data_IF_872885718466
#
_entry.id   IF_872885718466
#
_cell.length_a   1.000
_cell.length_b   1.000
_cell.length_c   1.000
_cell.angle_alpha   90.00
_cell.angle_beta   90.00
_cell.angle_gamma   90.00
#
_symmetry.space_group_name_H-M   'P 1'
#
loop_
_entity.id
_entity.type
_entity.pdbx_description
1 polymer ?
2 non-polymer ?
3 non-polymer ?
4 water ?
#
# COMPACT_ATOMS: atom_id res chain seq x y z
N UNK A 238 -6.17 0.67 3.22
CA UNK A 238 -6.33 -0.56 3.98
C UNK A 238 -5.02 -1.17 4.42
N UNK A 239 -5.08 -2.43 4.81
CA UNK A 239 -3.91 -3.17 5.28
C UNK A 239 -3.49 -4.28 4.33
N UNK A 240 -4.13 -4.42 3.17
CA UNK A 240 -3.93 -5.61 2.35
C UNK A 240 -2.57 -5.60 1.68
N UNK A 241 -2.18 -4.47 1.09
CA UNK A 241 -0.85 -4.42 0.47
C UNK A 241 0.24 -4.56 1.53
N UNK A 242 0.01 -4.00 2.74
CA UNK A 242 0.98 -4.18 3.82
C UNK A 242 1.14 -5.65 4.17
N UNK A 243 0.03 -6.36 4.34
CA UNK A 243 0.12 -7.79 4.64
C UNK A 243 0.83 -8.54 3.52
N UNK A 244 0.63 -8.13 2.26
CA UNK A 244 1.31 -8.79 1.14
C UNK A 244 2.82 -8.60 1.23
N UNK A 245 3.26 -7.38 1.55
CA UNK A 245 4.69 -7.11 1.67
C UNK A 245 5.31 -7.92 2.81
N UNK A 246 4.56 -8.14 3.90
CA UNK A 246 5.07 -8.83 5.08
C UNK A 246 4.99 -10.35 4.98
N UNK A 247 4.35 -10.88 3.95
CA UNK A 247 4.20 -12.32 3.82
C UNK A 247 5.57 -12.99 3.71
N UNK A 248 5.81 -13.98 4.58
CA UNK A 248 7.05 -14.76 4.59
C UNK A 248 8.29 -13.88 4.72
N UNK A 249 8.15 -12.75 5.40
CA UNK A 249 9.27 -11.84 5.59
C UNK A 249 10.13 -12.28 6.77
N UNK A 250 11.31 -11.70 6.87
CA UNK A 250 12.11 -11.73 8.08
C UNK A 250 12.17 -10.34 8.68
N UNK A 251 12.34 -10.30 10.00
CA UNK A 251 12.23 -9.07 10.79
C UNK A 251 13.44 -8.95 11.69
N UNK A 252 13.99 -7.74 11.78
CA UNK A 252 15.10 -7.45 12.68
C UNK A 252 14.86 -6.17 13.46
N UNK A 253 15.16 -6.24 14.75
CA UNK A 253 15.11 -5.11 15.65
C UNK A 253 16.36 -4.27 15.47
N UNK A 254 16.20 -2.98 15.18
CA UNK A 254 17.32 -2.06 15.05
C UNK A 254 17.25 -1.07 16.19
N UNK A 255 18.33 -0.95 16.95
CA UNK A 255 18.40 -0.06 18.10
C UNK A 255 19.41 1.04 17.80
N UNK A 256 18.95 2.29 17.78
CA UNK A 256 19.79 3.45 17.56
C UNK A 256 19.96 4.19 18.89
N UNK A 257 21.15 4.71 19.14
CA UNK A 257 21.35 5.42 20.39
C UNK A 257 20.89 6.87 20.32
N UNK A 258 20.49 7.34 19.15
CA UNK A 258 20.06 8.73 19.05
C UNK A 258 19.02 8.88 17.95
N UNK A 259 18.19 9.92 18.09
CA UNK A 259 17.18 10.20 17.10
C UNK A 259 17.79 10.65 15.78
N UNK A 260 18.95 11.31 15.83
CA UNK A 260 19.53 11.89 14.62
C UNK A 260 19.77 10.84 13.54
N UNK A 261 20.23 9.65 13.94
CA UNK A 261 20.50 8.63 12.92
C UNK A 261 19.23 8.09 12.31
N UNK A 262 18.16 7.97 13.10
CA UNK A 262 16.90 7.52 12.51
C UNK A 262 16.31 8.59 11.61
N UNK A 263 16.49 9.88 11.97
CA UNK A 263 16.03 10.94 11.10
C UNK A 263 16.80 10.93 9.76
N UNK A 264 18.12 10.73 9.83
CA UNK A 264 18.91 10.59 8.61
C UNK A 264 18.39 9.45 7.74
N UNK A 265 18.10 8.30 8.37
CA UNK A 265 17.63 7.13 7.63
C UNK A 265 16.28 7.41 6.97
N UNK A 266 15.41 8.15 7.65
CA UNK A 266 14.10 8.49 7.08
C UNK A 266 14.24 9.47 5.92
N UNK A 267 15.20 10.38 6.01
CA UNK A 267 15.39 11.36 4.96
C UNK A 267 16.06 10.76 3.72
N UNK A 268 17.04 9.89 3.92
CA UNK A 268 17.89 9.43 2.83
C UNK A 268 17.61 8.01 2.37
N UNK A 269 16.78 7.25 3.08
CA UNK A 269 16.49 5.89 2.68
C UNK A 269 17.68 4.96 2.78
N UNK A 270 18.46 5.07 3.86
CA UNK A 270 19.68 4.30 4.03
C UNK A 270 19.81 3.88 5.48
N UNK A 271 20.55 2.79 5.70
CA UNK A 271 20.94 2.41 7.04
C UNK A 271 22.33 1.77 7.03
N UNK A 272 23.05 1.95 8.13
CA UNK A 272 24.36 1.36 8.34
C UNK A 272 24.42 0.77 9.74
N UNK A 273 25.11 -0.36 9.88
CA UNK A 273 25.21 -1.06 11.14
C UNK A 273 26.60 -1.68 11.24
N UNK A 274 26.92 -2.20 12.42
CA UNK A 274 28.23 -2.78 12.65
C UNK A 274 28.37 -4.10 11.88
N UNK A 275 29.61 -4.53 11.61
CA UNK A 275 29.81 -5.65 10.68
C UNK A 275 29.10 -6.94 11.08
N UNK A 276 28.99 -7.25 12.37
CA UNK A 276 28.32 -8.48 12.77
C UNK A 276 26.87 -8.48 12.28
N UNK A 277 26.19 -7.33 12.42
CA UNK A 277 24.81 -7.24 11.94
C UNK A 277 24.74 -7.08 10.43
N UNK A 278 25.72 -6.40 9.83
CA UNK A 278 25.77 -6.28 8.37
C UNK A 278 25.81 -7.66 7.74
N UNK A 279 26.61 -8.56 8.30
CA UNK A 279 26.67 -9.94 7.79
C UNK A 279 25.32 -10.62 7.89
N UNK A 280 24.64 -10.50 9.03
CA UNK A 280 23.35 -11.17 9.19
C UNK A 280 22.32 -10.58 8.22
N UNK A 281 22.35 -9.27 8.01
CA UNK A 281 21.34 -8.66 7.14
C UNK A 281 21.59 -9.00 5.68
N UNK A 282 22.86 -9.08 5.26
CA UNK A 282 23.13 -9.48 3.88
C UNK A 282 22.70 -10.93 3.65
N UNK A 283 22.98 -11.81 4.60
CA UNK A 283 22.49 -13.19 4.51
C UNK A 283 20.98 -13.21 4.41
N UNK A 284 20.31 -12.43 5.27
CA UNK A 284 18.85 -12.44 5.28
C UNK A 284 18.27 -11.91 3.98
N UNK A 285 18.91 -10.88 3.41
CA UNK A 285 18.38 -10.27 2.18
C UNK A 285 18.28 -11.27 1.04
N UNK A 286 19.24 -12.17 0.95
CA UNK A 286 19.21 -13.18 -0.11
C UNK A 286 18.25 -14.32 0.19
N UNK A 287 17.81 -14.45 1.44
CA UNK A 287 17.07 -15.62 1.89
C UNK A 287 15.55 -15.45 1.87
N UNK A 288 15.05 -14.22 1.73
CA UNK A 288 13.62 -14.00 1.96
C UNK A 288 13.11 -12.92 1.02
N UNK A 289 11.80 -12.96 0.77
CA UNK A 289 11.22 -12.02 -0.19
C UNK A 289 11.19 -10.59 0.35
N UNK A 290 11.14 -10.41 1.67
CA UNK A 290 11.25 -9.11 2.31
C UNK A 290 12.05 -9.24 3.59
N UNK A 291 12.96 -8.31 3.83
CA UNK A 291 13.63 -8.16 5.12
C UNK A 291 13.22 -6.81 5.70
N UNK A 292 12.63 -6.84 6.91
CA UNK A 292 12.04 -5.67 7.54
C UNK A 292 12.90 -5.28 8.73
N UNK A 293 13.30 -4.02 8.78
CA UNK A 293 13.97 -3.43 9.93
C UNK A 293 12.96 -2.63 10.72
N UNK A 294 12.85 -2.90 12.02
CA UNK A 294 11.97 -2.16 12.92
C UNK A 294 12.84 -1.35 13.87
N UNK A 295 12.68 -0.02 13.84
CA UNK A 295 13.62 0.89 14.48
C UNK A 295 13.15 1.33 15.85
N UNK A 296 14.08 1.39 16.81
CA UNK A 296 13.78 1.98 18.10
C UNK A 296 14.98 2.76 18.61
N UNK A 297 14.73 4.00 19.02
CA UNK A 297 15.74 4.86 19.63
C UNK A 297 15.81 4.57 21.12
N UNK A 298 17.00 4.24 21.59
CA UNK A 298 17.20 3.92 23.01
C UNK A 298 16.68 5.05 23.89
N UNK A 299 15.97 4.68 24.95
CA UNK A 299 15.37 5.56 25.96
C UNK A 299 14.13 6.30 25.45
N UNK A 300 13.69 6.07 24.21
CA UNK A 300 12.51 6.78 23.73
C UNK A 300 11.22 6.12 24.19
N UNK A 301 11.28 4.84 24.56
CA UNK A 301 10.07 4.11 24.91
C UNK A 301 9.19 3.80 23.72
N UNK A 302 9.71 3.90 22.51
CA UNK A 302 8.90 3.78 21.30
C UNK A 302 9.71 3.12 20.20
N UNK A 303 8.98 2.57 19.23
CA UNK A 303 9.51 2.32 17.90
C UNK A 303 9.24 3.54 17.03
N UNK A 304 10.16 3.82 16.09
CA UNK A 304 9.99 5.01 15.24
C UNK A 304 9.56 4.68 13.82
N UNK A 305 9.33 3.42 13.49
CA UNK A 305 8.84 3.02 12.20
C UNK A 305 9.52 1.77 11.73
N UNK A 306 9.21 1.39 10.49
CA UNK A 306 9.88 0.22 9.92
C UNK A 306 10.00 0.37 8.40
N UNK A 307 10.96 -0.38 7.86
CA UNK A 307 11.39 -0.22 6.47
C UNK A 307 11.82 -1.57 5.94
N UNK A 308 11.83 -1.69 4.61
CA UNK A 308 12.23 -2.92 3.93
C UNK A 308 13.59 -2.72 3.27
N UNK A 309 14.52 -3.64 3.50
CA UNK A 309 15.77 -3.63 2.73
C UNK A 309 15.49 -3.70 1.23
N UNK A 310 16.10 -2.81 0.47
CA UNK A 310 16.00 -2.90 -0.98
C UNK A 310 17.33 -3.26 -1.63
N UNK A 311 18.39 -3.44 -0.85
CA UNK A 311 19.70 -3.78 -1.37
C UNK A 311 20.52 -4.46 -0.27
N UNK A 312 21.55 -5.18 -0.69
CA UNK A 312 22.63 -5.54 0.22
C UNK A 312 23.45 -4.30 0.55
N UNK A 313 24.37 -4.44 1.50
CA UNK A 313 25.20 -3.30 1.86
C UNK A 313 26.22 -3.00 0.77
N UNK A 314 26.53 -1.71 0.61
CA UNK A 314 27.50 -1.28 -0.38
C UNK A 314 28.35 -0.17 0.19
N UNK A 315 29.63 -0.17 -0.20
CA UNK A 315 30.61 0.80 0.28
C UNK A 315 30.93 1.81 -0.81
N UNK A 316 31.50 2.93 -0.38
CA UNK A 316 32.05 3.92 -1.29
C UNK A 316 31.07 4.87 -1.91
N UNK A 317 29.82 4.86 -1.47
CA UNK A 317 28.81 5.77 -1.99
C UNK A 317 28.92 7.14 -1.35
N UNK A 318 27.88 7.94 -1.56
CA UNK A 318 27.80 9.24 -0.93
C UNK A 318 27.92 9.08 0.59
N UNK A 319 28.77 9.85 1.26
CA UNK A 319 28.96 9.67 2.70
C UNK A 319 27.71 10.03 3.48
N UNK A 320 27.60 9.44 4.67
CA UNK A 320 26.50 9.69 5.59
C UNK A 320 27.07 10.09 6.94
N UNK A 321 26.65 11.24 7.45
CA UNK A 321 27.18 11.78 8.70
C UNK A 321 26.40 11.24 9.89
N UNK A 322 26.57 9.94 10.12
CA UNK A 322 26.01 9.31 11.31
C UNK A 322 26.60 9.91 12.58
N UNK A 323 25.85 9.82 13.66
CA UNK A 323 26.31 10.20 15.00
C UNK A 323 26.69 8.92 15.74
N UNK A 324 28.02 8.68 15.91
CA UNK A 324 28.57 7.46 16.46
C UNK A 324 28.79 7.59 17.96
N UNK A 325 28.73 6.46 18.70
CA UNK A 325 28.89 6.52 20.16
C UNK A 325 30.34 6.33 20.58
N UNK A 326 30.61 6.46 21.88
CA UNK A 326 31.91 6.15 22.46
C UNK A 326 33.07 6.78 21.69
N UNK A 327 34.00 5.95 21.22
CA UNK A 327 35.12 6.42 20.44
C UNK A 327 35.30 5.69 19.14
N UNK A 328 34.24 5.03 18.67
CA UNK A 328 34.30 4.34 17.39
C UNK A 328 34.05 5.32 16.26
N UNK A 329 34.72 5.06 15.13
CA UNK A 329 34.71 5.97 13.99
C UNK A 329 33.84 5.42 12.88
N UNK A 330 33.68 6.24 11.83
CA UNK A 330 32.80 5.88 10.73
C UNK A 330 33.29 4.66 9.97
N UNK A 331 34.60 4.39 10.02
CA UNK A 331 35.13 3.22 9.32
C UNK A 331 34.64 1.92 9.96
N UNK A 332 34.47 1.94 11.29
CA UNK A 332 34.01 0.74 11.99
C UNK A 332 32.60 0.35 11.57
N UNK A 333 31.77 1.31 11.18
CA UNK A 333 30.45 1.00 10.65
C UNK A 333 30.58 0.39 9.26
N UNK A 334 29.76 -0.62 8.99
CA UNK A 334 29.88 -1.37 7.75
C UNK A 334 29.44 -0.62 6.51
N UNK A 335 28.90 -1.35 5.54
CA UNK A 335 28.40 -0.73 4.33
C UNK A 335 27.09 0.00 4.57
N UNK A 336 26.51 0.45 3.48
CA UNK A 336 25.25 1.18 3.50
C UNK A 336 24.19 0.32 2.81
N UNK A 337 23.10 0.05 3.52
CA UNK A 337 21.92 -0.57 2.94
C UNK A 337 20.94 0.49 2.45
N UNK A 338 20.39 0.29 1.25
CA UNK A 338 19.25 1.09 0.83
C UNK A 338 17.97 0.48 1.40
N UNK A 339 17.06 1.34 1.87
CA UNK A 339 15.81 0.87 2.48
C UNK A 339 14.65 1.70 1.93
N UNK A 340 13.48 1.05 1.85
CA UNK A 340 12.22 1.70 1.52
C UNK A 340 11.35 1.71 2.77
N UNK A 341 11.00 2.90 3.22
CA UNK A 341 10.18 3.01 4.42
C UNK A 341 8.78 2.50 4.15
N UNK A 342 8.25 1.75 5.11
CA UNK A 342 6.88 1.29 5.04
C UNK A 342 6.00 2.08 5.98
N UNK A 343 6.54 2.51 7.11
CA UNK A 343 5.82 3.32 8.09
C UNK A 343 6.84 4.21 8.78
N UNK A 344 6.62 5.53 8.74
CA UNK A 344 7.49 6.46 9.46
C UNK A 344 6.84 6.98 10.73
N UNK A 345 5.74 6.37 11.16
CA UNK A 345 5.06 6.75 12.39
C UNK A 345 5.59 5.96 13.58
N UNK A 346 5.39 6.51 14.76
CA UNK A 346 5.84 5.90 16.00
C UNK A 346 4.82 4.92 16.56
N UNK A 347 5.32 3.98 17.36
CA UNK A 347 4.48 3.08 18.16
C UNK A 347 5.06 2.99 19.56
N UNK A 348 4.32 3.36 20.60
CA UNK A 348 4.86 3.23 21.97
C UNK A 348 4.94 1.77 22.40
N UNK A 349 5.98 1.47 23.19
CA UNK A 349 6.18 0.13 23.72
C UNK A 349 4.97 -0.37 24.51
N UNK A 350 4.23 0.54 25.14
CA UNK A 350 3.06 0.10 25.90
C UNK A 350 2.05 -0.64 25.02
N UNK A 351 2.03 -0.36 23.71
CA UNK A 351 1.08 -1.00 22.80
C UNK A 351 1.53 -2.37 22.29
N UNK A 352 2.80 -2.75 22.49
CA UNK A 352 3.31 -4.05 22.06
C UNK A 352 3.58 -4.98 23.24
N UNK A 353 3.04 -4.66 24.42
CA UNK A 353 3.33 -5.45 25.62
C UNK A 353 2.82 -6.88 25.53
N UNK A 354 1.87 -7.15 24.66
CA UNK A 354 1.33 -8.50 24.49
C UNK A 354 2.13 -9.36 23.51
N UNK A 355 3.16 -8.82 22.88
CA UNK A 355 3.93 -9.56 21.87
C UNK A 355 5.27 -9.98 22.46
N UNK A 356 5.54 -11.29 22.42
CA UNK A 356 6.79 -11.86 22.88
C UNK A 356 7.53 -12.45 21.69
N UNK A 357 8.86 -12.39 21.75
CA UNK A 357 9.71 -12.85 20.66
C UNK A 357 10.32 -14.19 21.02
N UNK A 358 9.89 -15.29 20.39
CA UNK A 358 10.51 -16.60 20.70
C UNK A 358 12.02 -16.62 20.53
N UNK A 359 12.57 -15.82 19.63
CA UNK A 359 14.01 -15.85 19.39
C UNK A 359 14.80 -15.05 20.41
N UNK A 360 14.13 -14.39 21.36
CA UNK A 360 14.80 -13.75 22.48
C UNK A 360 14.12 -14.20 23.79
N UNK A 361 14.06 -15.52 23.98
CA UNK A 361 13.59 -16.13 25.24
C UNK A 361 12.17 -15.70 25.59
N UNK A 362 11.37 -15.31 24.60
CA UNK A 362 9.98 -14.89 24.81
C UNK A 362 9.88 -13.65 25.68
N UNK A 363 10.94 -12.84 25.70
CA UNK A 363 10.85 -11.51 26.27
C UNK A 363 9.98 -10.63 25.38
N UNK A 364 9.40 -9.57 25.94
CA UNK A 364 8.63 -8.63 25.13
C UNK A 364 9.46 -8.15 23.95
N UNK A 365 8.80 -7.98 22.80
CA UNK A 365 9.54 -7.75 21.55
C UNK A 365 10.34 -6.44 21.61
N UNK A 366 9.90 -5.48 22.44
CA UNK A 366 10.71 -4.28 22.65
C UNK A 366 12.12 -4.59 23.16
N UNK A 367 12.31 -5.73 23.83
CA UNK A 367 13.60 -6.06 24.43
C UNK A 367 14.44 -6.81 23.41
N UNK A 368 15.66 -6.34 23.21
CA UNK A 368 16.56 -6.96 22.26
C UNK A 368 17.74 -6.08 21.92
N UNK A 369 18.89 -6.70 21.68
CA UNK A 369 20.04 -5.96 21.19
C UNK A 369 19.81 -5.55 19.74
N UNK A 370 20.56 -4.55 19.31
CA UNK A 370 20.60 -4.14 17.92
C UNK A 370 20.92 -5.35 17.04
N UNK A 371 20.03 -5.65 16.11
CA UNK A 371 20.20 -6.79 15.22
C UNK A 371 19.43 -8.03 15.61
N UNK A 372 18.75 -8.03 16.76
CA UNK A 372 17.99 -9.20 17.18
C UNK A 372 16.93 -9.56 16.16
N UNK A 373 16.93 -10.81 15.70
CA UNK A 373 15.86 -11.23 14.79
C UNK A 373 14.57 -11.45 15.57
N UNK A 374 13.45 -11.06 14.94
CA UNK A 374 12.12 -11.26 15.49
C UNK A 374 11.41 -12.32 14.67
N UNK A 375 10.90 -13.35 15.35
CA UNK A 375 10.18 -14.44 14.71
C UNK A 375 9.00 -13.92 13.89
N UNK A 376 8.68 -14.67 12.81
CA UNK A 376 7.72 -14.26 11.80
C UNK A 376 6.39 -13.75 12.38
N UNK A 377 5.73 -14.55 13.23
CA UNK A 377 4.41 -14.17 13.69
C UNK A 377 4.48 -12.93 14.59
N UNK A 378 5.46 -12.88 15.48
CA UNK A 378 5.62 -11.72 16.33
C UNK A 378 5.94 -10.47 15.51
N UNK A 379 6.83 -10.61 14.52
CA UNK A 379 7.19 -9.45 13.72
C UNK A 379 6.04 -8.93 12.89
N UNK A 380 5.26 -9.84 12.30
CA UNK A 380 4.09 -9.45 11.52
C UNK A 380 3.09 -8.69 12.38
N UNK A 381 2.76 -9.22 13.56
CA UNK A 381 1.80 -8.56 14.43
C UNK A 381 2.33 -7.22 14.93
N UNK A 382 3.63 -7.12 15.19
CA UNK A 382 4.20 -5.85 15.60
C UNK A 382 4.02 -4.79 14.50
N UNK A 383 4.34 -5.15 13.27
CA UNK A 383 4.21 -4.19 12.18
C UNK A 383 2.75 -3.78 11.98
N UNK A 384 1.81 -4.69 12.21
CA UNK A 384 0.40 -4.36 12.03
C UNK A 384 -0.16 -3.47 13.14
N UNK A 385 0.55 -3.32 14.27
CA UNK A 385 0.12 -2.43 15.33
C UNK A 385 0.39 -0.96 15.02
N UNK A 386 1.36 -0.69 14.15
CA UNK A 386 1.72 0.70 13.86
C UNK A 386 0.52 1.44 13.25
N UNK A 387 0.39 2.72 13.54
CA UNK A 387 -0.61 3.52 12.84
C UNK A 387 -0.34 3.49 11.35
N UNK A 388 -1.37 3.45 10.52
CA UNK A 388 -1.13 3.50 9.06
C UNK A 388 -0.47 4.81 8.68
N UNK A 389 0.49 4.73 7.74
CA UNK A 389 1.22 5.89 7.22
C UNK A 389 0.65 6.19 5.84
N UNK A 390 -0.29 7.12 5.79
CA UNK A 390 -0.97 7.40 4.52
C UNK A 390 -0.12 8.21 3.55
N UNK A 391 1.11 8.56 3.91
CA UNK A 391 2.01 9.19 2.95
C UNK A 391 2.74 8.17 2.07
N UNK A 392 2.64 6.89 2.38
CA UNK A 392 3.41 5.85 1.70
C UNK A 392 2.47 5.09 0.77
N UNK A 393 2.96 4.79 -0.43
CA UNK A 393 2.24 3.98 -1.40
C UNK A 393 3.04 2.69 -1.59
N UNK A 394 2.50 1.55 -1.16
CA UNK A 394 3.27 0.32 -1.20
C UNK A 394 3.34 -0.30 -2.60
N UNK A 395 2.65 0.28 -3.58
CA UNK A 395 2.70 -0.23 -4.95
C UNK A 395 4.14 -0.36 -5.46
N UNK A 396 4.97 0.66 -5.27
CA UNK A 396 6.32 0.59 -5.81
C UNK A 396 7.21 -0.33 -4.98
N UNK A 397 6.93 -0.46 -3.69
CA UNK A 397 7.60 -1.46 -2.86
C UNK A 397 7.30 -2.87 -3.38
N UNK A 398 6.02 -3.15 -3.63
CA UNK A 398 5.62 -4.47 -4.11
C UNK A 398 6.37 -4.83 -5.39
N UNK A 399 6.60 -3.85 -6.27
CA UNK A 399 7.21 -4.16 -7.56
C UNK A 399 8.69 -4.49 -7.44
N UNK A 400 9.34 -4.14 -6.33
CA UNK A 400 10.73 -4.51 -6.14
C UNK A 400 10.90 -5.95 -5.65
N UNK A 401 9.81 -6.58 -5.23
CA UNK A 401 9.87 -7.96 -4.74
C UNK A 401 9.89 -8.96 -5.88
N UNK B 238 -13.49 -6.30 -30.93
CA UNK B 238 -12.19 -6.82 -30.52
C UNK B 238 -11.67 -6.11 -29.29
N UNK B 239 -10.64 -6.69 -28.66
CA UNK B 239 -10.18 -6.22 -27.36
C UNK B 239 -8.88 -5.40 -27.43
N UNK B 240 -8.38 -5.08 -28.62
CA UNK B 240 -7.11 -4.36 -28.72
C UNK B 240 -7.19 -2.99 -28.04
N UNK B 241 -8.27 -2.24 -28.28
CA UNK B 241 -8.40 -0.91 -27.67
C UNK B 241 -8.45 -1.01 -26.15
N UNK B 242 -9.30 -1.89 -25.63
CA UNK B 242 -9.40 -2.02 -24.18
C UNK B 242 -8.08 -2.46 -23.57
N UNK B 243 -7.39 -3.42 -24.20
CA UNK B 243 -6.12 -3.85 -23.65
C UNK B 243 -5.10 -2.72 -23.65
N UNK B 244 -5.17 -1.85 -24.66
CA UNK B 244 -4.31 -0.68 -24.67
C UNK B 244 -4.60 0.23 -23.48
N UNK B 245 -5.88 0.47 -23.20
CA UNK B 245 -6.26 1.33 -22.08
C UNK B 245 -5.76 0.74 -20.76
N UNK B 246 -5.81 -0.59 -20.65
CA UNK B 246 -5.50 -1.28 -19.40
C UNK B 246 -4.02 -1.62 -19.23
N UNK B 247 -3.18 -1.37 -20.22
CA UNK B 247 -1.77 -1.75 -20.11
C UNK B 247 -1.13 -1.04 -18.93
N UNK B 248 -0.54 -1.82 -18.03
CA UNK B 248 0.12 -1.27 -16.83
C UNK B 248 -0.77 -0.31 -16.05
N UNK B 249 -2.06 -0.63 -15.95
CA UNK B 249 -3.01 0.13 -15.15
C UNK B 249 -2.92 -0.30 -13.68
N UNK B 250 -3.48 0.55 -12.80
CA UNK B 250 -3.79 0.16 -11.42
C UNK B 250 -5.30 0.06 -11.30
N UNK B 251 -5.75 -0.85 -10.42
CA UNK B 251 -7.16 -1.21 -10.32
C UNK B 251 -7.62 -1.13 -8.88
N UNK B 252 -8.79 -0.53 -8.65
CA UNK B 252 -9.36 -0.45 -7.31
C UNK B 252 -10.82 -0.87 -7.31
N UNK B 253 -11.18 -1.70 -6.35
CA UNK B 253 -12.57 -2.06 -6.09
C UNK B 253 -13.26 -0.90 -5.39
N UNK B 254 -14.44 -0.53 -5.88
CA UNK B 254 -15.23 0.55 -5.30
C UNK B 254 -16.54 -0.06 -4.83
N UNK B 255 -16.86 0.09 -3.55
CA UNK B 255 -18.14 -0.36 -3.02
C UNK B 255 -19.06 0.83 -2.82
N UNK B 256 -20.31 0.66 -3.21
CA UNK B 256 -21.32 1.70 -3.04
C UNK B 256 -22.46 1.17 -2.19
N UNK B 257 -22.93 2.01 -1.26
CA UNK B 257 -24.06 1.67 -0.42
C UNK B 257 -25.32 1.40 -1.22
N UNK B 258 -25.53 2.10 -2.34
CA UNK B 258 -26.80 1.96 -3.03
C UNK B 258 -26.65 2.20 -4.53
N UNK B 259 -27.71 1.86 -5.26
CA UNK B 259 -27.68 1.99 -6.71
C UNK B 259 -27.76 3.45 -7.16
N UNK B 260 -28.44 4.31 -6.40
CA UNK B 260 -28.68 5.67 -6.87
C UNK B 260 -27.39 6.43 -7.09
N UNK B 261 -26.39 6.24 -6.22
CA UNK B 261 -25.16 6.99 -6.39
C UNK B 261 -24.36 6.47 -7.58
N UNK B 262 -24.48 5.17 -7.89
CA UNK B 262 -23.83 4.66 -9.08
C UNK B 262 -24.52 5.19 -10.33
N UNK B 263 -25.85 5.27 -10.31
CA UNK B 263 -26.58 5.85 -11.45
C UNK B 263 -26.12 7.29 -11.70
N UNK B 264 -26.03 8.06 -10.63
CA UNK B 264 -25.57 9.44 -10.76
C UNK B 264 -24.15 9.50 -11.32
N UNK B 265 -23.26 8.65 -10.79
CA UNK B 265 -21.86 8.63 -11.25
C UNK B 265 -21.75 8.23 -12.71
N UNK B 266 -22.59 7.28 -13.14
CA UNK B 266 -22.56 6.82 -14.53
C UNK B 266 -22.99 7.93 -15.49
N UNK B 267 -23.96 8.75 -15.10
CA UNK B 267 -24.45 9.78 -16.01
C UNK B 267 -23.55 11.00 -16.06
N UNK B 268 -23.01 11.41 -14.90
CA UNK B 268 -22.22 12.63 -14.80
C UNK B 268 -20.71 12.41 -14.89
N UNK B 269 -20.25 11.17 -14.74
CA UNK B 269 -18.83 10.92 -14.87
C UNK B 269 -18.01 11.43 -13.70
N UNK B 270 -18.47 11.16 -12.48
CA UNK B 270 -17.85 11.67 -11.27
C UNK B 270 -17.90 10.60 -10.19
N UNK B 271 -16.96 10.67 -9.25
CA UNK B 271 -17.02 9.83 -8.05
C UNK B 271 -16.37 10.54 -6.87
N UNK B 272 -16.83 10.19 -5.67
CA UNK B 272 -16.25 10.68 -4.43
C UNK B 272 -16.15 9.52 -3.45
N UNK B 273 -15.09 9.53 -2.64
CA UNK B 273 -14.88 8.44 -1.70
C UNK B 273 -14.34 8.99 -0.39
N UNK B 274 -14.10 8.07 0.56
CA UNK B 274 -13.65 8.45 1.88
C UNK B 274 -12.18 8.90 1.87
N UNK B 275 -11.74 9.61 2.91
CA UNK B 275 -10.40 10.24 2.86
C UNK B 275 -9.25 9.28 2.61
N UNK B 276 -9.21 8.11 3.26
CA UNK B 276 -8.08 7.21 3.04
C UNK B 276 -8.03 6.75 1.59
N UNK B 277 -9.20 6.46 1.00
CA UNK B 277 -9.20 6.05 -0.40
C UNK B 277 -8.94 7.21 -1.35
N UNK B 278 -9.39 8.43 -1.01
CA UNK B 278 -9.10 9.56 -1.89
C UNK B 278 -7.60 9.79 -2.00
N UNK B 279 -6.88 9.67 -0.88
CA UNK B 279 -5.41 9.80 -0.93
C UNK B 279 -4.80 8.70 -1.78
N UNK B 280 -5.25 7.45 -1.60
CA UNK B 280 -4.74 6.35 -2.40
C UNK B 280 -4.95 6.57 -3.89
N UNK B 281 -6.13 7.04 -4.28
CA UNK B 281 -6.42 7.22 -5.70
C UNK B 281 -5.65 8.39 -6.31
N UNK B 282 -5.43 9.46 -5.52
CA UNK B 282 -4.62 10.55 -6.06
C UNK B 282 -3.18 10.12 -6.26
N UNK B 283 -2.61 9.37 -5.31
CA UNK B 283 -1.27 8.83 -5.51
C UNK B 283 -1.22 7.93 -6.73
N UNK B 284 -2.22 7.09 -6.91
CA UNK B 284 -2.21 6.19 -8.05
C UNK B 284 -2.35 6.96 -9.36
N UNK B 285 -3.14 8.03 -9.37
CA UNK B 285 -3.37 8.77 -10.60
C UNK B 285 -2.09 9.40 -11.11
N UNK B 286 -1.24 9.87 -10.20
CA UNK B 286 0.03 10.46 -10.60
C UNK B 286 1.07 9.41 -10.95
N UNK B 287 0.89 8.16 -10.54
CA UNK B 287 1.90 7.13 -10.71
C UNK B 287 1.67 6.21 -11.90
N UNK B 288 0.42 6.00 -12.33
CA UNK B 288 0.09 4.97 -13.30
C UNK B 288 -0.49 5.58 -14.56
N UNK B 289 -0.32 4.87 -15.67
CA UNK B 289 -0.86 5.27 -16.96
C UNK B 289 -2.38 5.38 -16.94
N UNK B 290 -3.05 4.41 -16.31
CA UNK B 290 -4.49 4.42 -16.12
C UNK B 290 -4.79 3.96 -14.71
N UNK B 291 -5.80 4.56 -14.09
CA UNK B 291 -6.35 4.10 -12.82
C UNK B 291 -7.80 3.73 -13.05
N UNK B 292 -8.12 2.48 -12.77
CA UNK B 292 -9.42 1.89 -13.07
C UNK B 292 -10.17 1.64 -11.76
N UNK B 293 -11.40 2.13 -11.70
CA UNK B 293 -12.32 1.87 -10.61
C UNK B 293 -13.34 0.84 -11.08
N UNK B 294 -13.48 -0.25 -10.35
CA UNK B 294 -14.42 -1.32 -10.67
C UNK B 294 -15.50 -1.31 -9.59
N UNK B 295 -16.74 -1.06 -10.01
CA UNK B 295 -17.82 -0.72 -9.09
C UNK B 295 -18.67 -1.92 -8.70
N UNK B 296 -19.01 -2.01 -7.42
CA UNK B 296 -19.96 -3.02 -6.95
C UNK B 296 -20.84 -2.45 -5.85
N UNK B 297 -22.17 -2.51 -6.05
CA UNK B 297 -23.12 -2.09 -5.03
C UNK B 297 -23.25 -3.19 -4.00
N UNK B 298 -23.19 -2.82 -2.72
CA UNK B 298 -23.30 -3.78 -1.63
C UNK B 298 -24.56 -4.61 -1.75
N UNK B 299 -24.41 -5.93 -1.55
CA UNK B 299 -25.45 -6.94 -1.55
C UNK B 299 -26.09 -7.15 -2.93
N UNK B 300 -25.53 -6.59 -3.99
CA UNK B 300 -26.11 -6.78 -5.31
C UNK B 300 -25.70 -8.09 -5.98
N UNK B 301 -24.61 -8.71 -5.52
CA UNK B 301 -24.07 -9.88 -6.17
C UNK B 301 -23.44 -9.63 -7.52
N UNK B 302 -23.16 -8.37 -7.86
CA UNK B 302 -22.66 -8.01 -9.19
C UNK B 302 -21.69 -6.84 -9.10
N UNK B 303 -20.88 -6.71 -10.15
CA UNK B 303 -20.24 -5.46 -10.50
C UNK B 303 -21.15 -4.71 -11.46
N UNK B 304 -21.15 -3.38 -11.36
CA UNK B 304 -22.01 -2.57 -12.20
C UNK B 304 -21.27 -1.86 -13.34
N UNK B 305 -19.96 -2.02 -13.42
CA UNK B 305 -19.20 -1.41 -14.50
C UNK B 305 -17.82 -0.99 -14.01
N UNK B 306 -17.07 -0.34 -14.90
CA UNK B 306 -15.76 0.17 -14.50
C UNK B 306 -15.44 1.42 -15.31
N UNK B 307 -14.57 2.26 -14.72
CA UNK B 307 -14.30 3.59 -15.24
C UNK B 307 -12.85 3.92 -15.00
N UNK B 308 -12.34 4.88 -15.78
CA UNK B 308 -10.96 5.32 -15.66
C UNK B 308 -10.92 6.75 -15.12
N UNK B 309 -10.08 6.99 -14.11
CA UNK B 309 -9.88 8.36 -13.61
C UNK B 309 -9.33 9.25 -14.73
N UNK B 310 -9.97 10.41 -14.93
CA UNK B 310 -9.40 11.42 -15.82
C UNK B 310 -8.81 12.59 -15.05
N UNK B 311 -8.95 12.62 -13.73
CA UNK B 311 -8.42 13.70 -12.91
C UNK B 311 -8.12 13.19 -11.51
N UNK B 312 -7.22 13.88 -10.83
CA UNK B 312 -7.16 13.83 -9.38
C UNK B 312 -8.47 14.36 -8.79
N UNK B 313 -8.63 14.19 -7.48
CA UNK B 313 -9.80 14.75 -6.83
C UNK B 313 -9.67 16.27 -6.74
N UNK B 314 -10.82 16.93 -6.78
CA UNK B 314 -10.84 18.38 -6.70
C UNK B 314 -12.04 18.83 -5.90
N UNK B 315 -11.86 19.87 -5.09
CA UNK B 315 -12.94 20.52 -4.36
C UNK B 315 -13.34 21.81 -5.07
N UNK B 316 -14.50 22.32 -4.70
CA UNK B 316 -14.94 23.62 -5.17
C UNK B 316 -15.76 23.61 -6.44
N UNK B 317 -15.95 22.46 -7.07
CA UNK B 317 -16.83 22.39 -8.22
C UNK B 317 -18.29 22.44 -7.79
N UNK B 318 -19.16 22.18 -8.76
CA UNK B 318 -20.58 22.12 -8.46
C UNK B 318 -20.84 20.96 -7.50
N UNK B 319 -21.57 21.18 -6.41
CA UNK B 319 -21.80 20.09 -5.45
C UNK B 319 -22.63 18.97 -6.06
N UNK B 320 -22.09 17.76 -6.02
CA UNK B 320 -22.84 16.57 -6.39
C UNK B 320 -23.77 16.20 -5.25
N UNK B 321 -25.05 16.00 -5.54
CA UNK B 321 -26.06 15.76 -4.52
C UNK B 321 -26.29 14.27 -4.36
N UNK B 322 -25.40 13.61 -3.62
CA UNK B 322 -25.52 12.17 -3.44
C UNK B 322 -26.70 11.82 -2.52
N UNK B 323 -27.06 10.54 -2.54
CA UNK B 323 -28.14 9.98 -1.74
C UNK B 323 -27.52 9.26 -0.54
N UNK B 324 -28.07 9.51 0.65
CA UNK B 324 -27.49 9.03 1.92
C UNK B 324 -28.56 8.45 2.83
N UNK B 325 -28.95 7.19 2.60
CA UNK B 325 -30.04 6.59 3.38
C UNK B 325 -29.70 6.51 4.87
N UNK B 326 -30.75 6.28 5.68
CA UNK B 326 -30.62 6.36 7.13
C UNK B 326 -29.69 5.30 7.70
N UNK B 327 -29.33 4.26 6.95
CA UNK B 327 -28.41 3.25 7.45
C UNK B 327 -27.03 3.34 6.86
N UNK B 328 -26.81 4.35 6.01
CA UNK B 328 -25.54 4.49 5.31
C UNK B 328 -24.45 4.99 6.24
N UNK B 329 -23.24 4.43 6.07
CA UNK B 329 -22.09 4.82 6.88
C UNK B 329 -21.33 6.00 6.27
N UNK B 330 -21.04 5.94 4.97
CA UNK B 330 -20.22 6.95 4.33
C UNK B 330 -20.89 8.32 4.39
N UNK B 331 -20.08 9.37 4.56
CA UNK B 331 -20.56 10.74 4.63
C UNK B 331 -20.51 11.47 3.30
N UNK B 332 -19.56 11.11 2.42
CA UNK B 332 -19.46 11.66 1.07
C UNK B 332 -19.22 13.17 1.06
N UNK B 333 -18.26 13.61 1.87
CA UNK B 333 -17.88 15.03 1.88
C UNK B 333 -16.48 15.27 1.32
N UNK B 334 -15.91 14.33 0.58
CA UNK B 334 -14.59 14.47 0.00
C UNK B 334 -14.61 15.14 -1.36
N UNK B 335 -13.44 15.17 -2.00
CA UNK B 335 -13.31 15.76 -3.32
C UNK B 335 -13.97 14.93 -4.40
N UNK B 336 -14.00 15.47 -5.62
CA UNK B 336 -14.67 14.83 -6.75
C UNK B 336 -13.62 14.44 -7.79
N UNK B 337 -13.63 13.16 -8.18
CA UNK B 337 -12.81 12.65 -9.27
C UNK B 337 -13.64 12.70 -10.54
N UNK B 338 -13.07 13.21 -11.63
CA UNK B 338 -13.69 13.02 -12.93
C UNK B 338 -13.29 11.65 -13.45
N UNK B 339 -14.28 10.89 -13.95
CA UNK B 339 -14.07 9.53 -14.45
C UNK B 339 -14.73 9.38 -15.81
N UNK B 340 -14.08 8.62 -16.69
CA UNK B 340 -14.64 8.21 -17.97
C UNK B 340 -15.04 6.73 -17.88
N UNK B 341 -16.32 6.44 -18.06
CA UNK B 341 -16.76 5.05 -17.99
C UNK B 341 -16.28 4.27 -19.21
N UNK B 342 -15.83 3.04 -18.97
CA UNK B 342 -15.38 2.15 -20.02
C UNK B 342 -16.44 1.09 -20.28
N UNK B 343 -17.16 0.70 -19.23
CA UNK B 343 -18.26 -0.25 -19.34
C UNK B 343 -19.27 0.12 -18.28
N UNK B 344 -20.53 0.29 -18.66
CA UNK B 344 -21.60 0.52 -17.68
C UNK B 344 -22.54 -0.67 -17.55
N UNK B 345 -22.16 -1.82 -18.10
CA UNK B 345 -22.96 -3.02 -18.02
C UNK B 345 -22.53 -3.89 -16.84
N UNK B 346 -23.48 -4.70 -16.35
CA UNK B 346 -23.26 -5.52 -15.17
C UNK B 346 -22.44 -6.76 -15.50
N UNK B 347 -21.72 -7.23 -14.49
CA UNK B 347 -21.05 -8.53 -14.51
C UNK B 347 -21.40 -9.23 -13.20
N UNK B 348 -22.14 -10.32 -13.23
CA UNK B 348 -22.44 -11.02 -11.97
C UNK B 348 -21.22 -11.72 -11.40
N UNK B 349 -21.18 -11.80 -10.05
CA UNK B 349 -20.07 -12.45 -9.37
C UNK B 349 -19.91 -13.90 -9.83
N UNK B 350 -20.99 -14.51 -10.33
CA UNK B 350 -20.91 -15.88 -10.82
C UNK B 350 -20.04 -16.02 -12.06
N UNK B 351 -19.71 -14.93 -12.74
CA UNK B 351 -18.84 -14.99 -13.90
C UNK B 351 -17.40 -14.62 -13.55
N UNK B 352 -17.12 -14.22 -12.31
CA UNK B 352 -15.75 -13.89 -11.90
C UNK B 352 -15.22 -14.85 -10.83
N UNK B 353 -15.91 -15.98 -10.62
CA UNK B 353 -15.62 -16.88 -9.52
C UNK B 353 -14.27 -17.58 -9.64
N UNK B 354 -13.68 -17.58 -10.83
CA UNK B 354 -12.39 -18.20 -11.08
C UNK B 354 -11.22 -17.24 -10.84
N UNK B 355 -11.48 -15.97 -10.54
CA UNK B 355 -10.43 -14.96 -10.40
C UNK B 355 -10.20 -14.63 -8.93
N UNK B 356 -8.94 -14.68 -8.52
CA UNK B 356 -8.54 -14.37 -7.16
C UNK B 356 -7.50 -13.26 -7.19
N UNK B 357 -7.51 -12.42 -6.16
CA UNK B 357 -6.65 -11.25 -6.09
C UNK B 357 -5.44 -11.54 -5.22
N UNK B 358 -4.24 -11.65 -5.78
CA UNK B 358 -3.04 -11.92 -4.96
C UNK B 358 -2.80 -10.90 -3.86
N UNK B 359 -3.24 -9.66 -4.03
CA UNK B 359 -3.02 -8.60 -3.06
C UNK B 359 -4.13 -8.53 -2.02
N UNK B 360 -5.05 -9.48 -2.03
CA UNK B 360 -6.00 -9.69 -0.95
C UNK B 360 -6.05 -11.17 -0.58
N UNK B 361 -4.86 -11.72 -0.31
CA UNK B 361 -4.69 -13.08 0.21
C UNK B 361 -5.25 -14.15 -0.72
N UNK B 362 -5.27 -13.85 -2.03
CA UNK B 362 -5.73 -14.78 -3.06
C UNK B 362 -7.19 -15.19 -2.84
N UNK B 363 -7.98 -14.28 -2.27
CA UNK B 363 -9.42 -14.43 -2.16
C UNK B 363 -10.10 -14.05 -3.49
N UNK B 364 -11.25 -14.65 -3.79
CA UNK B 364 -11.98 -14.27 -5.01
C UNK B 364 -12.10 -12.75 -5.12
N UNK B 365 -11.97 -12.24 -6.35
CA UNK B 365 -11.82 -10.80 -6.55
C UNK B 365 -13.07 -10.03 -6.14
N UNK B 366 -14.23 -10.68 -6.09
CA UNK B 366 -15.43 -10.03 -5.56
C UNK B 366 -15.29 -9.64 -4.10
N UNK B 367 -14.39 -10.27 -3.36
CA UNK B 367 -14.21 -10.00 -1.93
C UNK B 367 -13.26 -8.83 -1.75
N UNK B 368 -13.73 -7.80 -1.06
CA UNK B 368 -12.81 -6.75 -0.67
C UNK B 368 -13.54 -5.54 -0.12
N UNK B 369 -12.82 -4.74 0.66
CA UNK B 369 -13.37 -3.50 1.17
C UNK B 369 -13.35 -2.44 0.09
N UNK B 370 -14.17 -1.40 0.28
CA UNK B 370 -14.09 -0.23 -0.59
C UNK B 370 -12.66 0.27 -0.66
N UNK B 371 -12.15 0.42 -1.88
CA UNK B 371 -10.79 0.85 -2.12
C UNK B 371 -9.75 -0.26 -2.21
N UNK B 372 -10.14 -1.53 -2.07
CA UNK B 372 -9.17 -2.62 -2.16
C UNK B 372 -8.46 -2.58 -3.50
N UNK B 373 -7.12 -2.54 -3.48
CA UNK B 373 -6.40 -2.56 -4.75
C UNK B 373 -6.34 -3.98 -5.29
N UNK B 374 -6.50 -4.11 -6.60
CA UNK B 374 -6.50 -5.39 -7.31
C UNK B 374 -5.23 -5.47 -8.16
N UNK B 375 -4.50 -6.58 -8.03
CA UNK B 375 -3.25 -6.78 -8.76
C UNK B 375 -3.51 -6.73 -10.27
N UNK B 376 -2.49 -6.27 -11.01
CA UNK B 376 -2.58 -5.96 -12.44
C UNK B 376 -3.24 -7.07 -13.27
N UNK B 377 -2.72 -8.31 -13.18
CA UNK B 377 -3.27 -9.34 -14.06
C UNK B 377 -4.71 -9.69 -13.68
N UNK B 378 -4.99 -9.80 -12.38
CA UNK B 378 -6.34 -10.05 -11.93
C UNK B 378 -7.30 -8.95 -12.39
N UNK B 379 -6.90 -7.69 -12.19
CA UNK B 379 -7.74 -6.58 -12.62
C UNK B 379 -7.99 -6.57 -14.11
N UNK B 380 -6.94 -6.88 -14.90
CA UNK B 380 -7.09 -6.90 -16.35
C UNK B 380 -8.07 -7.98 -16.78
N UNK B 381 -7.91 -9.20 -16.25
CA UNK B 381 -8.82 -10.27 -16.60
C UNK B 381 -10.24 -9.97 -16.14
N UNK B 382 -10.40 -9.36 -14.96
CA UNK B 382 -11.74 -8.99 -14.52
C UNK B 382 -12.41 -8.02 -15.52
N UNK B 383 -11.67 -6.99 -15.93
CA UNK B 383 -12.26 -6.00 -16.83
C UNK B 383 -12.59 -6.64 -18.18
N UNK B 384 -11.79 -7.62 -18.62
CA UNK B 384 -12.07 -8.28 -19.90
C UNK B 384 -13.30 -9.19 -19.84
N UNK B 385 -13.76 -9.55 -18.64
CA UNK B 385 -14.97 -10.36 -18.53
C UNK B 385 -16.24 -9.58 -18.82
N UNK B 386 -16.22 -8.25 -18.67
CA UNK B 386 -17.43 -7.47 -18.88
C UNK B 386 -17.88 -7.55 -20.34
N UNK B 387 -19.19 -7.51 -20.59
CA UNK B 387 -19.65 -7.49 -21.98
C UNK B 387 -19.34 -6.16 -22.64
N UNK B 388 -19.18 -6.13 -23.96
CA UNK B 388 -18.96 -4.85 -24.64
C UNK B 388 -20.14 -3.91 -24.44
N UNK B 389 -19.84 -2.63 -24.26
CA UNK B 389 -20.85 -1.61 -24.03
C UNK B 389 -20.95 -0.72 -25.26
N UNK B 390 -22.07 -0.84 -25.99
CA UNK B 390 -22.26 -0.09 -27.23
C UNK B 390 -22.53 1.39 -26.98
N UNK B 391 -22.78 1.80 -25.75
CA UNK B 391 -22.99 3.21 -25.46
C UNK B 391 -21.68 3.95 -25.25
N UNK B 392 -20.56 3.22 -25.20
CA UNK B 392 -19.24 3.75 -24.84
C UNK B 392 -18.38 3.81 -26.10
N UNK B 393 -17.68 4.92 -26.29
CA UNK B 393 -16.70 5.11 -27.34
C UNK B 393 -15.36 5.36 -26.66
N UNK B 394 -14.41 4.43 -26.84
CA UNK B 394 -13.11 4.57 -26.17
C UNK B 394 -12.23 5.66 -26.76
N UNK B 395 -12.66 6.31 -27.84
CA UNK B 395 -11.82 7.27 -28.55
C UNK B 395 -11.35 8.39 -27.63
N UNK B 396 -12.26 8.96 -26.83
CA UNK B 396 -11.90 10.07 -25.96
C UNK B 396 -10.85 9.66 -24.94
N UNK B 397 -11.01 8.48 -24.34
CA UNK B 397 -10.07 8.02 -23.31
C UNK B 397 -8.69 7.80 -23.91
N UNK B 398 -8.64 7.15 -25.08
CA UNK B 398 -7.34 6.88 -25.69
C UNK B 398 -6.62 8.19 -26.01
N UNK B 399 -7.37 9.25 -26.32
CA UNK B 399 -6.74 10.55 -26.54
C UNK B 399 -6.20 11.15 -25.25
N UNK B 400 -6.91 10.95 -24.14
CA UNK B 400 -6.50 11.52 -22.85
C UNK B 400 -5.22 10.90 -22.31
N UNK B 401 -4.82 9.74 -22.80
CA UNK B 401 -3.70 9.02 -22.21
C UNK B 401 -2.35 9.54 -22.69
X LIG C 1 32.26 15.01 -0.36
X LIG C 1 32.28 16.03 -1.33
X LIG C 1 31.44 13.87 -0.91
X LIG C 1 31.95 13.61 -2.19
X LIG C 1 31.08 12.95 -3.04
X LIG C 1 30.89 11.48 -2.66
X LIG C 1 30.17 10.83 -3.67
X LIG D 1 -4.96 -1.67 0.14
X LIG D 1 -3.56 -2.05 0.35
X LIG D 1 -5.33 -1.92 -1.25
X LIG D 1 -5.07 -0.26 0.52
X LIG D 1 -5.78 -2.47 1.05
X LIG E 1 30.60 -3.28 -2.46
X LIG E 1 30.18 -2.03 -3.09
X LIG E 1 31.91 -3.68 -2.97
X LIG E 1 29.61 -4.33 -2.74
X LIG E 1 30.69 -3.09 -1.01
X LIG F 1 -2.39 15.69 -1.17
X LIG F 1 -2.66 15.10 0.07
X LIG F 1 -3.35 15.08 -2.18
X LIG F 1 -3.52 13.74 -1.83
X LIG F 1 -4.84 13.34 -1.70
X LIG F 1 -5.32 13.32 -0.26
X LIG F 1 -6.65 13.74 -0.17
X LIG G 1 -5.47 20.62 -4.78
X LIG G 1 -5.22 21.86 -5.36
X LIG G 1 -6.96 20.49 -4.45
X LIG G 1 -7.66 20.31 -5.64
X LIG G 1 -8.14 21.50 -6.17
X LIG G 1 -9.60 21.69 -5.80
X LIG G 1 -9.79 21.29 -4.46
X LIG H 1 -0.65 -0.94 -29.32
X LIG H 1 -0.90 0.34 -29.83
X LIG H 1 -0.17 -0.85 -27.87
X LIG H 1 1.16 -0.40 -27.81
X LIG H 1 1.89 -0.96 -26.76
X LIG H 1 1.20 -0.55 -25.46
X LIG H 1 1.56 -1.40 -24.40
X LIG I 1 -26.77 -4.30 -18.52
X LIG I 1 -25.99 -5.25 -19.29
X LIG I 1 -26.73 -3.01 -19.18
X LIG I 1 -28.16 -4.77 -18.45
X LIG I 1 -26.19 -4.21 -17.19
X LIG J 1 -12.99 -1.75 -32.62
X LIG J 1 -13.49 -1.39 -33.95
X LIG J 1 -11.57 -1.46 -32.51
X LIG J 1 -13.70 -0.96 -31.59
X LIG J 1 -13.23 -3.17 -32.37
X LIG K 1 -21.83 2.16 3.58
X LIG K 1 -22.47 1.37 2.53
X LIG K 1 -20.46 1.70 3.78
X LIG K 1 -21.81 3.57 3.18
X LIG K 1 -22.61 2.01 4.81
X LIG L 1 -22.75 -13.28 -3.51
X LIG L 1 -23.73 -12.99 -4.48
X LIG L 1 -23.08 -12.52 -2.24
X LIG L 1 -22.44 -11.28 -2.32
X LIG L 1 -23.28 -10.21 -2.66
X LIG L 1 -22.45 -8.94 -2.52
X LIG L 1 -22.94 -7.96 -3.39
#
# INVERSE_FOLDING_TARGET
MSPILGYWKIKGLVQPTRLLLEYLEEKYEEHLYERDEGDKWRNKKFELGLEFPNLPYYIDGDVKLTQSMAIIRYIADKHNMLGGCPKERAEISMLEGAVLDIRYGVSRIAYSKDFETLKVDFLSKLPEMLKMFEDRLCHKTYLNGDHVTHPDFMLYDALDVVLYMDPMCLDAFPKLVCFKKRIEAIPQIDKYLKSSKYIAWPLQGWQATFGGGDHPPKSDLEVLFQGPLGSENLYFQGTSKLKYVLQDARFFLIKSNNHENVSLAKAKGVWSTLPVNEKKLNLAFRSARSVILIFSVRESGKFQGFARLSSESHHGGSPIHWVLPAGMSAKMLGGVFKIDWICRRELPFTKSAHLTNPWNEHKPVKIGRDGQEIELECGTQLCLLFPPDESIDLYQVIHKMRH
MSPILGYWKIKGLVQPTRLLLEYLEEKYEEHLYERDEGDKWRNKKFELGLEFPNLPYYIDGDVKLTQSMAIIRYIADKHNMLGGCPKERAEISMLEGAVLDIRYGVSRIAYSKDFETLKVDFLSKLPEMLKMFEDRLCHKTYLNGDHVTHPDFMLYDALDVVLYMDPMCLDAFPKLVCFKKRIEAIPQIDKYLKSSKYIAWPLQGWQATFGGGDHPPKSDLEVLFQGPLGSENLYFQGTSKLKYVLQDARFFLIKSNNHENVSLAKAKGVWSTLPVNEKKLNLAFRSARSVILIFSVRESGKFQGFARLSSESHHGGSPIHWVLPAGMSAKMLGGVFKIDWICRRELPFTKSAHLTNPWNEHKPVKIGRDGQEIELECGTQLCLLFPPDESIDLYQVIHKMRH
PEG C1 O1 C2 O2 C3 C4 O4
SO4 S O1 O2 O3 O4
SO4 S O1 O2 O3 O4
PEG C1 O1 C2 O2 C3 C4 O4
PEG C1 O1 C2 O2 C3 C4 O4
PEG C1 O1 C2 O2 C3 C4 O4
SO4 S O1 O2 O3 O4
SO4 S O1 O2 O3 O4
SO4 S O1 O2 O3 O4
PEG C1 O1 C2 O2 C3 C4 O4
#
